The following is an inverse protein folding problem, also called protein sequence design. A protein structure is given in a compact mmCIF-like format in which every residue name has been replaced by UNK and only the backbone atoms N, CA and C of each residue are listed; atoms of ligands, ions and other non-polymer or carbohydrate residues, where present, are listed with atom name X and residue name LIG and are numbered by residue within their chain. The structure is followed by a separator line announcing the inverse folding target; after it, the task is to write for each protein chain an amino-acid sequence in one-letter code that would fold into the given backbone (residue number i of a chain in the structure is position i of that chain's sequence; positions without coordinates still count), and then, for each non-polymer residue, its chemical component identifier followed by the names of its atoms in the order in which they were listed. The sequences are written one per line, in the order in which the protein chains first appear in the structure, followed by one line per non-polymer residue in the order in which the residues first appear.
data_IF_997868877303
#
_entry.id   IF_997868877303
#
_cell.length_a   1.000
_cell.length_b   1.000
_cell.length_c   1.000
_cell.angle_alpha   90.00
_cell.angle_beta   90.00
_cell.angle_gamma   90.00
#
_symmetry.space_group_name_H-M   'P 1'
#
loop_
_entity.id
_entity.type
_entity.pdbx_description
1 polymer ?
#
# COMPACT_ATOMS: atom_id res chain seq x y z
N UNK A 1 9.66 21.31 -2.71
CA UNK A 1 10.13 20.07 -3.16
C UNK A 1 9.07 18.98 -3.67
N UNK A 2 9.72 18.35 -5.03
CA UNK A 2 8.40 17.70 -5.48
C UNK A 2 8.22 16.52 -5.12
N UNK A 3 7.02 16.70 -4.78
CA UNK A 3 6.12 15.76 -3.78
C UNK A 3 6.39 14.01 -5.07
N UNK A 4 6.46 14.46 -5.99
CA UNK A 4 6.38 12.99 -7.18
C UNK A 4 7.12 12.15 -6.79
N UNK A 5 8.21 11.81 -6.33
CA UNK A 5 8.82 10.64 -6.00
C UNK A 5 8.07 10.18 -4.61
N UNK A 6 7.31 10.39 -3.69
CA UNK A 6 6.36 10.03 -2.94
C UNK A 6 5.49 9.51 -3.36
N UNK A 7 5.01 10.12 -4.39
CA UNK A 7 3.60 9.26 -5.20
C UNK A 7 4.22 8.08 -6.31
N UNK A 8 4.86 7.76 -6.67
CA UNK A 8 5.80 6.80 -7.24
C UNK A 8 6.42 5.27 -5.74
N UNK A 9 6.53 6.00 -4.62
CA UNK A 9 6.87 5.05 -3.83
C UNK A 9 5.24 4.09 -3.24
N UNK A 10 5.79 2.93 -3.04
CA UNK A 10 4.93 2.49 -2.43
C UNK A 10 4.48 2.50 -1.15
N UNK A 11 2.78 2.56 -0.37
CA UNK A 11 2.26 3.41 0.44
C UNK A 11 3.17 3.61 1.70
N UNK A 12 3.46 2.14 2.03
CA UNK A 12 4.29 1.94 3.45
C UNK A 12 5.47 3.05 3.60
N UNK A 13 6.48 2.72 2.08
CA UNK A 13 7.74 3.78 1.84
C UNK A 13 7.11 5.21 1.96
N UNK A 14 6.33 5.39 1.40
CA UNK A 14 5.85 6.89 1.35
C UNK A 14 5.56 7.45 2.82
N UNK A 15 4.78 6.61 3.47
CA UNK A 15 4.24 7.01 5.00
C UNK A 15 5.71 6.82 5.99
N UNK A 16 6.52 6.27 5.72
CA UNK A 16 7.82 5.86 6.64
C UNK A 16 8.54 7.25 6.44
N UNK A 17 9.25 7.00 4.97
CA UNK A 17 10.05 8.51 4.43
C UNK A 17 9.19 9.76 4.48
N UNK A 18 7.96 9.89 4.17
CA UNK A 18 7.17 10.92 4.48
C UNK A 18 6.36 11.94 5.29
N UNK A 19 5.95 10.53 6.14
CA UNK A 19 5.59 11.03 7.46
C UNK A 19 6.30 11.20 8.18
N UNK A 20 7.22 9.97 8.37
CA UNK A 20 8.13 10.10 9.93
C UNK A 20 9.62 10.71 9.58
N UNK A 21 9.65 10.79 8.47
CA UNK A 21 11.04 11.51 7.92
C UNK A 21 12.26 10.65 8.15
N UNK A 22 12.08 9.49 8.46
CA UNK A 22 13.23 8.14 8.54
C UNK A 22 12.84 6.81 7.08
N UNK A 23 14.33 6.47 7.43
CA UNK A 23 14.32 5.71 5.58
C UNK A 23 13.50 4.36 6.06
N UNK A 24 13.05 3.25 5.55
CA UNK A 24 12.35 2.20 5.57
C UNK A 24 13.33 1.17 6.89
N UNK A 25 14.72 0.94 6.35
CA UNK A 25 15.74 0.47 6.89
C UNK A 25 15.59 0.57 8.69
N UNK A 26 16.01 2.13 8.63
CA UNK A 26 15.89 2.79 9.97
C UNK A 26 14.70 2.46 10.78
N UNK A 27 13.39 2.06 10.07
CA UNK A 27 12.21 2.05 10.79
C UNK A 27 11.87 0.29 11.29
N UNK A 28 12.79 -0.77 10.23
CA UNK A 28 12.93 -1.69 10.28
C UNK A 28 14.15 -2.07 11.58
N UNK A 29 14.83 -1.56 11.74
CA UNK A 29 15.80 -1.96 12.58
C UNK A 29 15.27 -1.24 13.95
N UNK A 30 14.43 -0.23 14.04
CA UNK A 30 14.25 0.62 15.37
C UNK A 30 13.30 -0.59 16.00
N UNK A 31 12.46 -0.81 14.95
CA UNK A 31 11.11 -1.84 15.49
C UNK A 31 11.07 -3.38 15.75
N UNK A 32 13.01 -3.79 15.00
CA UNK A 32 13.08 -4.92 14.64
C UNK A 32 12.36 -6.21 13.45
N UNK A 33 11.91 -5.39 13.00
CA UNK A 33 11.56 -5.76 11.62
C UNK A 33 12.06 -6.42 10.53
N UNK A 34 12.29 -7.45 9.92
CA UNK A 34 13.22 -7.68 8.87
C UNK A 34 12.64 -7.08 7.66
N UNK A 35 13.83 -6.11 7.10
CA UNK A 35 13.46 -5.17 6.17
C UNK A 35 12.92 -5.89 4.57
N UNK A 36 13.25 -7.14 4.60
CA UNK A 36 13.02 -8.06 3.36
C UNK A 36 11.58 -8.37 3.10
N UNK A 37 10.36 -8.41 4.19
CA UNK A 37 9.51 -8.37 4.27
C UNK A 37 8.49 -7.14 3.64
N UNK A 38 9.31 -6.01 3.77
CA UNK A 38 8.19 -4.79 3.12
C UNK A 38 8.57 -4.25 1.67
N UNK A 39 10.30 -5.10 1.61
CA UNK A 39 10.11 -5.18 -0.05
C UNK A 39 9.04 -6.09 -0.63
N UNK A 40 8.88 -7.50 0.38
CA UNK A 40 8.33 -8.59 -0.35
C UNK A 40 6.49 -7.65 -0.57
N UNK A 41 5.91 -7.00 0.53
CA UNK A 41 5.00 -6.15 0.00
C UNK A 41 5.42 -4.93 -0.62
N UNK A 42 5.69 -4.67 -1.46
CA UNK A 42 6.08 -4.17 -2.16
C UNK A 42 6.20 -4.69 -3.82
N UNK A 43 7.01 -5.74 -4.03
CA UNK A 43 7.38 -6.39 -5.39
C UNK A 43 6.08 -7.20 -5.26
N UNK A 44 5.29 -7.87 -4.28
CA UNK A 44 3.73 -8.69 -4.69
C UNK A 44 2.55 -7.35 -4.58
N UNK A 45 2.62 -6.10 -4.56
CA UNK A 45 2.10 -4.50 -4.37
C UNK A 45 0.86 -4.99 -3.33
N UNK A 46 1.17 -6.08 -2.69
CA UNK A 46 -0.03 -6.04 -1.81
C UNK A 46 -0.92 -4.98 -1.38
N UNK A 47 -1.84 -5.49 -0.79
CA UNK A 47 -2.91 -3.94 0.08
C UNK A 47 -2.29 -3.27 1.39
N UNK A 48 -2.31 -2.58 1.53
CA UNK A 48 -2.10 -2.31 2.83
C UNK A 48 -3.22 -2.46 4.17
N UNK A 49 -4.40 -2.95 3.39
CA UNK A 49 -5.04 -3.94 4.13
C UNK A 49 -4.51 -5.13 5.07
N UNK A 50 -3.32 -5.96 4.02
CA UNK A 50 -2.83 -7.21 4.55
C UNK A 50 -1.66 -6.82 5.32
N UNK A 51 -1.45 -5.56 5.68
CA UNK A 51 -0.39 -5.34 7.07
C UNK A 51 -0.73 -5.76 8.12
N UNK A 52 0.64 -6.50 8.92
CA UNK A 52 0.33 -7.14 10.39
C UNK A 52 -0.02 -5.98 11.38
N UNK A 53 -1.14 -6.31 11.99
CA UNK A 53 -1.36 -5.33 13.23
C UNK A 53 -0.19 -4.69 14.05
N UNK A 54 0.77 -5.05 14.12
CA UNK A 54 1.83 -4.94 15.07
C UNK A 54 2.93 -4.02 14.27
N UNK A 55 3.26 -3.95 12.72
CA UNK A 55 3.23 -3.53 12.00
C UNK A 55 2.43 -2.24 12.13
N UNK A 56 1.59 -2.22 12.27
CA UNK A 56 0.18 -0.80 11.80
C UNK A 56 0.67 0.17 13.59
N UNK A 57 0.73 -0.54 14.47
CA UNK A 57 0.59 0.02 15.39
C UNK A 57 2.37 0.21 15.76
N UNK A 58 3.38 -0.22 15.96
CA UNK A 58 4.42 0.22 15.46
C UNK A 58 4.60 1.38 15.18
N UNK A 59 3.75 1.86 13.53
CA UNK A 59 3.70 3.17 12.66
C UNK A 59 2.47 4.72 13.42
N UNK A 60 1.98 3.81 14.09
CA UNK A 60 1.43 4.42 14.73
C UNK A 60 2.01 4.96 16.38
N UNK A 61 2.58 4.36 16.65
CA UNK A 61 3.75 5.27 17.95
C UNK A 61 4.76 5.65 17.46
N UNK A 62 5.28 5.55 15.94
CA UNK A 62 6.12 6.10 15.78
C UNK A 62 6.27 8.20 15.24
N UNK A 63 4.91 7.88 14.75
CA UNK A 63 4.25 8.91 14.67
C UNK A 63 3.08 9.81 15.59
N UNK A 64 3.26 9.12 16.41
CA UNK A 64 2.28 9.81 17.66
C UNK A 64 1.03 10.09 16.92
N UNK A 65 0.34 9.06 16.98
CA UNK A 65 -0.88 8.44 16.27
C UNK A 65 -1.83 7.27 16.50
N UNK A 66 -2.88 7.20 15.94
CA UNK A 66 -3.56 6.22 16.96
C UNK A 66 -3.75 5.34 15.51
N UNK A 67 -3.72 4.06 15.29
CA UNK A 67 -3.76 2.71 14.51
C UNK A 67 -4.43 2.49 13.52
N UNK A 68 -6.19 3.33 13.70
CA UNK A 68 -7.12 3.75 12.75
C UNK A 68 -6.36 4.90 12.19
N UNK A 69 -6.06 6.05 12.82
CA UNK A 69 -5.81 7.16 11.48
C UNK A 69 -4.35 6.70 10.82
N UNK A 70 -3.52 6.04 11.32
CA UNK A 70 -2.37 5.42 10.39
C UNK A 70 -3.18 4.68 8.92
N UNK A 71 -4.07 3.79 9.62
CA UNK A 71 -4.72 3.02 8.46
C UNK A 71 -5.73 4.02 7.65
N UNK A 72 -6.13 5.02 7.78
CA UNK A 72 -6.49 6.15 6.69
C UNK A 72 -5.71 6.38 6.22
N UNK A 73 -4.34 6.95 6.45
CA UNK A 73 -3.41 7.80 6.18
C UNK A 73 -2.70 6.67 4.38
N UNK A 74 -2.57 5.27 5.25
CA UNK A 74 -2.04 4.23 4.44
C UNK A 74 -2.70 3.66 3.45
N UNK A 75 -4.40 3.69 3.39
CA UNK A 75 -5.13 3.87 2.53
C UNK A 75 -5.26 4.82 1.51
N UNK A 76 -5.19 6.45 1.94
CA UNK A 76 -5.30 7.54 0.96
C UNK A 76 -4.04 6.92 0.15
N UNK A 77 -2.84 6.90 0.52
CA UNK A 77 -1.60 6.62 0.11
C UNK A 77 -1.90 5.47 -1.01
N UNK A 78 -2.39 4.63 -0.44
CA UNK A 78 -3.08 3.20 -1.82
C UNK A 78 -3.18 3.84 -2.77
N UNK A 79 -4.77 4.64 -2.40
CA UNK A 79 -5.24 5.25 -3.73
C UNK A 79 -4.59 5.93 -4.63
N UNK A 80 -3.56 6.94 -4.16
CA UNK A 80 -2.97 7.68 -4.93
C UNK A 80 -1.99 7.16 -5.57
N UNK A 81 -1.18 6.01 -4.84
CA UNK A 81 -0.35 5.02 -5.44
C UNK A 81 -0.91 4.85 -6.98
N UNK A 82 -2.01 4.06 -6.71
CA UNK A 82 -3.36 3.04 -7.80
C UNK A 82 -3.34 4.38 -8.61
N UNK A 83 -3.41 5.40 -8.40
CA UNK A 83 -4.74 6.73 -9.38
C UNK A 83 -2.96 7.50 -10.26
N UNK A 84 -2.40 7.47 -9.89
CA UNK A 84 -0.53 7.53 -10.29
C UNK A 84 -0.41 6.36 -11.03
N UNK A 85 -0.17 4.94 -10.99
CA UNK A 85 0.04 4.03 -11.96
C UNK A 85 -1.04 4.12 -13.59
N UNK A 86 -1.89 4.31 -12.65
CA UNK A 86 -3.36 4.42 -13.72
C UNK A 86 -3.23 5.26 -15.38
N UNK A 87 -2.82 6.32 -14.32
CA UNK A 87 -2.26 7.53 -15.23
C UNK A 87 -0.56 7.73 -16.11
N UNK A 88 -0.30 6.59 -15.65
CA UNK A 88 1.09 6.19 -16.13
C UNK A 88 1.63 5.27 -16.44
N UNK A 89 0.80 4.29 -17.66
CA UNK A 89 0.90 3.62 -18.28
C UNK A 89 2.04 2.77 -18.55
N UNK A 90 3.32 3.22 -18.62
CA UNK A 90 4.71 2.84 -18.79
C UNK A 90 4.94 1.72 -17.79
N UNK A 91 4.14 1.67 -16.75
CA UNK A 91 4.77 0.54 -15.79
C UNK A 91 3.04 -0.51 -15.99
N UNK A 92 4.02 -1.42 -17.43
CA UNK A 92 3.06 -2.37 -17.61
C UNK A 92 3.60 -3.45 -16.84
N UNK A 93 3.02 -3.54 -15.23
CA UNK A 93 3.17 -5.18 -14.60
C UNK A 93 1.61 -6.05 -15.00
N UNK A 94 1.34 -6.91 -15.37
CA UNK A 94 0.48 -7.50 -15.43
C UNK A 94 -1.25 -7.32 -14.86
N UNK A 95 -1.86 -6.56 -15.30
CA UNK A 95 -3.00 -6.41 -14.74
C UNK A 95 -3.98 -7.04 -14.29
N UNK A 96 -3.45 -8.71 -14.34
CA UNK A 96 -4.35 -10.23 -14.08
C UNK A 96 -4.54 -10.42 -12.42
N UNK A 97 -4.46 -9.62 -11.84
CA UNK A 97 -4.72 -9.80 -10.19
C UNK A 97 -5.64 -8.88 -9.41
N UNK A 98 -5.94 -7.55 -10.30
CA UNK A 98 -7.03 -6.74 -9.78
C UNK A 98 -8.43 -7.45 -10.89
N UNK A 99 -8.76 -8.58 -10.59
CA UNK A 99 -10.04 -8.56 -10.47
C UNK A 99 -10.84 -8.77 -9.56
N UNK A 100 -11.83 -8.08 -9.31
CA UNK A 100 -12.70 -8.28 -7.89
C UNK A 100 -13.47 -9.65 -8.50
N UNK A 101 -13.57 -11.03 -7.14
CA UNK A 101 -14.64 -11.71 -7.48
C UNK A 101 -15.90 -11.33 -7.72
N UNK A 102 -15.77 -11.87 -9.65
CA UNK A 102 -17.24 -11.46 -9.99
C UNK A 102 -18.15 -12.15 -9.06
N UNK A 103 -19.09 -11.47 -8.16
CA UNK A 103 -20.39 -12.62 -7.95
C UNK A 103 -20.90 -12.42 -9.07
N UNK A 104 -21.36 -13.91 -9.34
CA UNK A 104 -21.95 -14.14 -10.61
C UNK A 104 -23.74 -13.87 -9.88
N UNK A 105 -24.28 -12.61 -10.38
CA UNK A 105 -25.42 -12.63 -10.38
C UNK A 105 -25.98 -13.29 -11.90
N UNK A 106 -26.37 -14.62 -11.66
CA UNK A 106 -27.21 -15.15 -12.72
C UNK A 106 -28.43 -14.32 -13.43
N UNK A 107 -28.22 -14.30 -14.77
CA UNK A 107 -29.36 -13.40 -15.48
C UNK A 107 -29.26 -14.70 -16.65
N UNK A 108 -30.30 -15.44 -16.15
CA UNK A 108 -30.94 -16.54 -17.41
C UNK A 108 -31.99 -16.03 -18.61
N UNK A 109 -31.04 -15.89 -19.74
CA UNK A 109 -31.72 -15.58 -20.97
C UNK A 109 -31.29 -16.36 -21.76
N UNK A 110 -32.56 -16.41 -23.18
CA UNK A 110 -32.49 -17.15 -24.05
C UNK A 110 -32.78 -18.83 -24.08
N UNK A 111 -33.26 -19.61 -24.38
CA UNK A 111 -34.64 -19.19 -25.98
C UNK A 111 -35.15 -20.88 -25.86
N UNK A 112 -36.69 -20.82 -25.86
CA UNK A 112 -37.19 -21.56 -26.50
C UNK A 112 -38.83 -21.02 -26.68
#
# INVERSE_FOLDING_TARGET
MSFSAYVDSYPVTAYIVGHLGLSVGDFCRRYEFDPTIVTGWQTANRSVFSLPADFVECLAIASDKTAEQVRCILRLLEKQHFAYLAKNPAWNITPSLLAPPVSSQTTQREEA
#
